data_IF_368560616354
#
_entry.id   IF_368560616354
#
_cell.length_a   1.000
_cell.length_b   1.000
_cell.length_c   1.000
_cell.angle_alpha   90.00
_cell.angle_beta   90.00
_cell.angle_gamma   90.00
#
_symmetry.space_group_name_H-M   'P 1'
#
loop_
_entity.id
_entity.type
_entity.pdbx_description
1 polymer ?
#
# COMPACT_ATOMS: atom_id res chain seq x y z
N UNK A 1 0.46 30.21 -9.97
CA UNK A 1 0.70 29.67 -8.13
C UNK A 1 0.40 28.15 -7.74
N UNK A 2 1.52 27.54 -7.16
CA UNK A 2 1.19 26.43 -6.95
C UNK A 2 0.42 26.34 -5.76
N UNK A 3 -1.18 26.00 -5.89
CA UNK A 3 -2.11 25.67 -4.72
C UNK A 3 -1.32 24.87 -3.83
N UNK A 4 -1.14 25.15 -2.99
CA UNK A 4 -0.32 24.37 -1.84
C UNK A 4 -1.34 23.78 -0.13
N UNK A 5 -2.72 23.89 -1.20
CA UNK A 5 -4.19 22.99 -0.36
C UNK A 5 -4.75 21.54 -0.89
N UNK A 6 -3.39 21.18 -2.21
CA UNK A 6 -3.56 19.63 -2.46
C UNK A 6 -1.92 19.18 -2.15
N UNK A 7 -1.47 18.80 -0.71
CA UNK A 7 -0.42 17.69 -0.66
C UNK A 7 -0.02 16.53 -1.46
N UNK A 8 -1.50 16.16 -1.95
CA UNK A 8 -1.33 15.37 -3.10
C UNK A 8 -0.58 15.91 -4.15
N UNK A 9 -0.28 17.04 -5.13
CA UNK A 9 0.30 17.38 -6.38
C UNK A 9 1.45 16.62 -5.97
N UNK A 10 1.72 16.34 -7.11
CA UNK A 10 3.42 15.90 -6.81
C UNK A 10 4.52 16.58 -7.28
N UNK A 11 4.44 17.91 -7.54
CA UNK A 11 5.50 19.12 -7.25
C UNK A 11 5.53 19.27 -5.37
N UNK A 12 3.92 19.17 -4.67
CA UNK A 12 4.23 19.46 -3.14
C UNK A 12 4.65 18.44 -2.78
N UNK A 13 4.51 17.10 -3.20
CA UNK A 13 4.86 15.98 -2.11
C UNK A 13 6.15 15.67 -2.31
N UNK A 14 7.13 16.09 -3.44
CA UNK A 14 8.23 16.02 -3.51
C UNK A 14 9.29 17.56 -3.02
N UNK A 15 8.52 18.32 -2.75
CA UNK A 15 8.95 19.18 -1.92
C UNK A 15 9.18 18.67 -0.49
N UNK A 16 7.72 18.33 0.36
CA UNK A 16 7.69 17.47 1.27
C UNK A 16 8.73 16.41 1.64
N UNK A 17 8.84 15.67 0.87
CA UNK A 17 10.02 14.73 0.69
C UNK A 17 11.35 15.40 1.07
N UNK A 18 11.62 16.05 -0.32
CA UNK A 18 13.15 16.51 -0.21
C UNK A 18 13.35 17.46 1.15
N UNK A 19 12.59 18.02 1.84
CA UNK A 19 12.61 18.87 2.89
C UNK A 19 12.46 17.85 4.18
N UNK A 20 11.96 17.00 4.21
CA UNK A 20 12.48 15.83 4.92
C UNK A 20 13.52 15.34 5.15
N UNK A 21 14.07 14.61 4.13
CA UNK A 21 15.07 14.40 3.69
C UNK A 21 16.39 15.05 4.02
N UNK A 22 16.43 16.02 4.10
CA UNK A 22 17.53 17.11 4.25
C UNK A 22 17.75 17.53 5.04
N UNK A 23 16.68 17.66 6.07
CA UNK A 23 16.48 17.85 7.54
C UNK A 23 17.11 16.45 8.17
N UNK A 24 16.53 15.69 8.26
CA UNK A 24 17.31 13.99 8.52
C UNK A 24 18.57 13.79 7.87
N UNK A 25 19.32 14.35 6.94
CA UNK A 25 20.73 14.26 6.55
C UNK A 25 21.33 14.75 7.71
N UNK A 26 20.83 16.33 7.81
CA UNK A 26 21.06 17.35 8.77
C UNK A 26 21.57 16.85 10.30
N UNK A 27 20.43 16.83 10.52
CA UNK A 27 20.48 16.14 11.88
C UNK A 27 21.17 14.76 12.18
N UNK A 28 21.26 14.34 11.45
CA UNK A 28 21.70 12.58 11.64
C UNK A 28 22.92 12.88 11.36
N UNK A 29 23.98 14.11 10.46
CA UNK A 29 25.44 14.27 10.12
C UNK A 29 25.40 14.49 11.62
N UNK A 30 25.24 15.90 12.02
CA UNK A 30 25.49 16.73 13.16
C UNK A 30 25.22 15.39 14.58
N UNK A 31 24.69 14.94 14.49
CA UNK A 31 24.53 13.67 15.88
C UNK A 31 25.68 13.09 15.84
N UNK A 32 26.04 12.58 14.67
CA UNK A 32 27.54 11.72 14.28
C UNK A 32 28.63 12.57 14.43
N UNK A 33 28.91 13.58 14.41
CA UNK A 33 30.12 14.47 14.65
C UNK A 33 30.07 14.96 15.94
N UNK A 34 28.86 14.77 16.67
CA UNK A 34 29.07 14.80 18.62
C UNK A 34 28.77 13.62 18.91
N UNK A 35 28.85 12.97 18.55
CA UNK A 35 28.79 11.34 19.56
C UNK A 35 29.69 10.89 19.02
N UNK A 36 30.46 11.17 17.96
CA UNK A 36 31.97 10.80 17.53
C UNK A 36 33.12 11.49 17.98
N UNK A 37 33.14 12.68 18.23
CA UNK A 37 34.08 13.83 19.32
C UNK A 37 33.72 13.73 20.34
N UNK A 38 32.47 13.56 21.18
CA UNK A 38 32.52 12.92 22.57
C UNK A 38 33.28 11.14 23.37
N UNK A 39 32.39 10.39 21.66
CA UNK A 39 33.36 9.00 22.18
C UNK A 39 34.10 9.20 21.91
N UNK A 40 35.39 9.71 21.38
CA UNK A 40 36.61 9.44 21.05
C UNK A 40 37.40 10.20 22.36
N UNK A 41 37.12 11.68 22.45
CA UNK A 41 37.64 12.39 23.63
C UNK A 41 37.49 11.31 24.75
N UNK A 42 35.72 10.89 25.51
CA UNK A 42 35.98 10.17 26.77
C UNK A 42 36.19 8.85 26.30
N UNK A 43 36.86 8.18 25.09
CA UNK A 43 37.36 6.84 25.54
C UNK A 43 35.93 5.83 24.81
N UNK A 44 34.91 6.44 24.67
CA UNK A 44 33.89 5.53 24.84
C UNK A 44 33.04 4.78 23.85
N UNK A 45 34.03 3.63 23.62
CA UNK A 45 33.54 2.53 21.93
C UNK A 45 32.38 2.54 22.40
N UNK A 46 30.93 2.40 23.02
CA UNK A 46 29.97 2.16 22.83
C UNK A 46 29.25 3.38 22.17
N UNK A 47 29.40 4.93 22.22
CA UNK A 47 29.42 5.67 21.89
C UNK A 47 29.60 6.50 19.92
N UNK A 48 30.97 5.96 20.47
CA UNK A 48 31.56 5.60 18.76
C UNK A 48 30.86 5.16 18.02
N UNK A 49 30.50 3.60 18.31
CA UNK A 49 29.40 2.72 17.50
C UNK A 49 28.15 3.34 17.47
N UNK A 50 27.18 4.43 18.09
CA UNK A 50 25.86 4.69 18.05
C UNK A 50 26.06 6.10 17.08
N UNK A 51 27.69 6.54 17.35
CA UNK A 51 27.72 7.54 15.96
C UNK A 51 27.40 7.33 14.74
N UNK A 52 28.07 5.75 14.73
CA UNK A 52 28.37 5.61 12.93
C UNK A 52 26.96 5.17 12.81
N UNK A 53 26.34 4.37 13.79
CA UNK A 53 24.82 4.60 13.58
C UNK A 53 24.15 5.73 13.08
N UNK A 54 24.57 6.79 13.74
CA UNK A 54 24.00 7.80 13.43
C UNK A 54 24.30 8.69 11.85
N UNK A 55 25.69 7.97 11.15
CA UNK A 55 26.10 8.00 10.11
C UNK A 55 25.39 7.42 8.92
N UNK A 56 25.12 6.04 9.23
CA UNK A 56 23.94 5.03 8.42
C UNK A 56 22.37 5.79 8.50
N UNK A 57 22.03 6.24 8.84
CA UNK A 57 20.81 7.01 9.02
C UNK A 57 20.73 8.03 8.04
N UNK A 58 22.13 8.97 8.05
CA UNK A 58 22.25 10.07 7.28
C UNK A 58 21.83 9.43 5.68
N UNK A 59 22.75 8.28 5.26
CA UNK A 59 22.91 7.34 4.21
C UNK A 59 21.03 7.19 4.37
N UNK A 60 20.62 6.23 5.08
CA UNK A 60 19.10 6.46 4.41
C UNK A 60 18.29 7.41 4.28
N UNK A 61 18.54 9.03 5.10
CA UNK A 61 18.03 10.20 4.56
C UNK A 61 18.62 10.30 3.32
N UNK A 62 19.68 9.93 2.46
CA UNK A 62 20.18 10.87 0.86
C UNK A 62 19.10 9.36 0.16
N UNK A 63 18.80 8.26 0.47
CA UNK A 63 18.15 7.19 -0.11
C UNK A 63 16.95 8.12 -0.26
N UNK A 64 15.76 8.26 1.33
CA UNK A 64 14.89 9.48 1.00
C UNK A 64 14.67 9.85 0.36
N UNK A 65 15.86 11.10 0.23
CA UNK A 65 16.02 12.39 -0.92
C UNK A 65 16.00 11.64 -2.16
N UNK A 66 16.98 10.82 -2.86
CA UNK A 66 17.26 10.34 -4.34
C UNK A 66 15.64 9.53 -4.21
N UNK A 67 14.89 8.70 -3.83
CA UNK A 67 13.44 8.10 -4.40
C UNK A 67 12.82 9.48 -3.98
N UNK A 68 12.35 10.33 -3.55
CA UNK A 68 11.84 11.42 -3.67
C UNK A 68 12.01 12.29 -5.08
N UNK A 69 13.16 12.06 -5.09
CA UNK A 69 13.26 13.04 -6.68
C UNK A 69 13.39 11.73 -8.18
N UNK A 70 13.54 11.04 -7.96
CA UNK A 70 13.20 9.68 -8.95
C UNK A 70 11.96 9.55 -8.81
N UNK A 71 11.41 9.38 -7.70
CA UNK A 71 9.69 8.73 -8.22
C UNK A 71 8.75 10.09 -8.76
N UNK A 72 9.17 11.27 -8.21
CA UNK A 72 8.50 12.16 -9.04
C UNK A 72 8.72 12.41 -10.49
N UNK A 73 9.45 11.90 -11.59
CA UNK A 73 9.47 11.84 -12.48
C UNK A 73 8.43 11.25 -13.36
N UNK A 74 8.25 11.90 -14.59
CA UNK A 74 7.21 11.46 -14.97
C UNK A 74 7.66 10.22 -16.24
N UNK A 75 6.47 9.85 -17.05
CA UNK A 75 6.80 8.58 -17.81
C UNK A 75 7.10 9.12 -18.51
N UNK A 76 8.30 8.03 -19.27
CA UNK A 76 9.36 8.05 -19.90
C UNK A 76 8.93 7.05 -20.79
N UNK A 77 9.74 6.56 -22.14
CA UNK A 77 10.11 5.46 -23.08
C UNK A 77 10.19 4.47 -22.31
N UNK A 78 11.13 3.92 -21.26
CA UNK A 78 11.39 3.11 -20.66
C UNK A 78 10.26 2.51 -19.75
N UNK A 79 9.57 3.56 -19.20
CA UNK A 79 8.60 3.18 -18.10
C UNK A 79 6.91 4.34 -18.19
N UNK A 80 6.12 3.75 -19.27
CA UNK A 80 5.27 4.65 -19.39
C UNK A 80 4.38 4.86 -18.52
N UNK A 81 3.96 3.84 -17.65
CA UNK A 81 3.30 4.35 -16.24
C UNK A 81 4.20 5.35 -15.25
N UNK A 82 5.39 5.26 -15.44
CA UNK A 82 5.99 6.21 -14.38
C UNK A 82 6.84 5.89 -13.47
N UNK A 83 7.28 6.60 -12.37
CA UNK A 83 8.33 6.39 -11.70
C UNK A 83 8.23 6.30 -10.03
N UNK A 84 6.85 6.31 -9.85
CA UNK A 84 6.67 6.24 -8.89
C UNK A 84 6.57 5.34 -7.53
N UNK A 85 6.33 4.09 -8.21
CA UNK A 85 6.43 2.37 -7.64
C UNK A 85 8.31 2.89 -6.92
N UNK A 86 9.15 3.73 -7.17
CA UNK A 86 10.56 3.70 -6.52
C UNK A 86 10.48 4.30 -5.47
N UNK A 87 9.38 4.90 -5.04
CA UNK A 87 8.94 4.77 -3.18
C UNK A 87 8.87 3.85 -2.79
N UNK A 88 8.13 3.29 -3.30
CA UNK A 88 8.07 1.43 -2.25
C UNK A 88 9.03 0.57 -2.35
N UNK A 89 10.17 0.51 -3.54
CA UNK A 89 11.53 0.18 -3.17
C UNK A 89 12.44 0.92 -2.45
N UNK A 90 12.48 1.97 -2.45
CA UNK A 90 13.50 2.79 -1.50
C UNK A 90 12.87 2.41 0.33
N UNK A 91 11.62 2.48 0.24
CA UNK A 91 11.11 2.30 1.72
C UNK A 91 11.68 1.01 1.98
N UNK A 92 11.34 0.02 1.20
CA UNK A 92 11.73 -1.56 1.26
C UNK A 92 13.45 -1.97 1.73
N UNK A 93 13.93 -0.77 0.61
CA UNK A 93 15.24 -0.50 1.34
C UNK A 93 15.71 -0.60 2.69
N UNK A 94 15.29 0.78 3.30
CA UNK A 94 15.58 1.21 3.98
C UNK A 94 15.05 0.22 5.44
N UNK A 95 13.46 -0.70 5.48
CA UNK A 95 13.14 -1.74 6.18
C UNK A 95 14.22 -2.92 6.19
N UNK A 96 15.14 -3.14 5.17
CA UNK A 96 15.84 -3.80 5.21
C UNK A 96 16.84 -3.44 6.37
N UNK A 97 17.59 -2.69 5.96
CA UNK A 97 18.32 -2.03 7.14
C UNK A 97 18.59 -1.91 8.34
N UNK A 98 16.78 -1.51 8.91
CA UNK A 98 16.28 -1.73 10.39
C UNK A 98 15.85 -3.12 10.53
N UNK A 99 15.93 -4.17 9.55
CA UNK A 99 15.91 -5.58 10.17
C UNK A 99 17.76 -5.44 10.38
N UNK A 100 18.54 -5.11 9.80
CA UNK A 100 20.09 -5.35 9.89
C UNK A 100 20.33 -4.93 11.05
N UNK A 101 19.96 -3.91 11.37
CA UNK A 101 20.43 -2.91 12.30
C UNK A 101 19.81 -3.81 13.78
N UNK A 102 18.58 -4.18 13.95
CA UNK A 102 17.89 -5.43 14.61
C UNK A 102 18.73 -6.47 14.91
N UNK A 103 18.98 -6.71 13.68
CA UNK A 103 19.74 -8.20 13.85
C UNK A 103 21.09 -7.97 14.49
N UNK A 104 22.19 -7.09 14.10
CA UNK A 104 23.44 -6.64 15.03
C UNK A 104 22.92 -6.20 16.39
N UNK A 105 22.02 -5.84 16.67
CA UNK A 105 21.30 -4.84 18.38
C UNK A 105 21.58 -6.50 18.84
N UNK A 106 20.85 -7.41 18.51
CA UNK A 106 20.74 -8.72 18.84
C UNK A 106 21.67 -9.76 19.13
N UNK A 107 22.39 -9.36 18.24
CA UNK A 107 23.94 -9.98 18.29
C UNK A 107 24.95 -9.70 19.50
N UNK A 108 24.94 -8.18 19.23
CA UNK A 108 25.72 -7.73 20.15
C UNK A 108 25.12 -7.23 21.40
N UNK A 109 23.81 -7.37 21.78
CA UNK A 109 23.03 -7.77 23.41
C UNK A 109 23.57 -9.06 23.77
N UNK A 110 23.35 -9.90 22.87
CA UNK A 110 23.31 -11.61 23.34
C UNK A 110 24.60 -11.58 23.77
N UNK A 111 26.07 -10.90 23.04
CA UNK A 111 27.49 -11.41 23.53
C UNK A 111 27.49 -10.11 24.47
N UNK A 112 26.77 -9.46 25.05
CA UNK A 112 26.63 -8.93 26.21
C UNK A 112 26.58 -9.78 27.76
N UNK A 113 25.63 -10.61 27.49
CA UNK A 113 25.09 -11.24 28.42
C UNK A 113 25.98 -12.61 29.14
N UNK A 114 27.27 -13.01 27.94
CA UNK A 114 28.07 -13.81 27.37
C UNK A 114 28.53 -13.57 27.93
N UNK A 115 29.84 -11.96 27.35
CA UNK A 115 30.92 -11.72 28.22
C UNK A 115 30.34 -10.28 28.34
N UNK A 116 29.97 -9.93 29.85
CA UNK A 116 29.94 -8.76 30.62
C UNK A 116 30.82 -7.58 30.56
N UNK A 117 30.48 -6.62 29.40
CA UNK A 117 32.04 -5.41 29.24
C UNK A 117 31.39 -4.29 30.86
N UNK A 118 32.72 -3.78 30.65
CA UNK A 118 32.61 -2.81 32.10
C UNK A 118 32.05 -1.44 31.13
N UNK A 119 30.80 -1.32 31.73
CA UNK A 119 30.31 0.02 31.34
C UNK A 119 30.63 1.42 32.22
N UNK A 120 31.28 2.19 31.65
CA UNK A 120 32.28 3.60 32.51
C UNK A 120 30.85 4.57 32.18
N UNK A 121 30.70 4.89 33.70
CA UNK A 121 29.66 5.62 33.63
C UNK A 121 30.35 7.41 33.66
N UNK A 122 29.91 7.84 32.80
CA UNK A 122 30.21 9.46 32.10
C UNK A 122 28.99 9.86 32.00
N UNK A 123 28.87 11.23 32.85
CA UNK A 123 27.53 12.39 32.61
C UNK A 123 27.43 12.83 31.63
N UNK A 124 28.48 12.69 30.81
CA UNK A 124 28.80 13.75 29.53
C UNK A 124 27.97 12.61 28.36
N UNK A 125 28.54 10.74 28.52
CA UNK A 125 27.86 10.15 27.58
C UNK A 125 26.24 10.12 27.98
N UNK A 126 26.06 10.28 29.35
CA UNK A 126 24.46 10.32 29.67
C UNK A 126 23.78 11.84 28.84
N UNK A 127 24.66 12.66 28.87
CA UNK A 127 24.02 13.82 28.08
C UNK A 127 23.98 13.76 26.69
N UNK A 128 25.11 13.31 26.13
CA UNK A 128 24.73 13.17 24.50
C UNK A 128 24.11 12.09 24.31
N UNK A 129 23.96 11.20 25.01
CA UNK A 129 22.30 10.06 24.61
C UNK A 129 20.94 10.49 24.93
N UNK A 130 21.02 11.24 26.17
CA UNK A 130 19.97 12.20 25.96
C UNK A 130 19.37 13.33 24.92
N UNK A 131 20.17 13.47 24.72
CA UNK A 131 20.15 14.56 23.65
C UNK A 131 20.24 13.93 22.08
N UNK A 132 20.55 12.96 21.88
CA UNK A 132 19.99 12.13 20.90
C UNK A 132 18.99 11.35 21.01
N UNK A 133 18.59 10.92 22.24
CA UNK A 133 17.33 10.52 22.14
C UNK A 133 16.63 11.80 21.75
N UNK A 134 16.13 12.78 21.85
CA UNK A 134 15.55 13.65 22.27
C UNK A 134 15.26 14.22 20.17
N UNK A 135 16.62 14.40 19.54
CA UNK A 135 16.62 14.40 18.41
C UNK A 135 16.02 13.79 17.24
N UNK A 136 16.28 12.08 17.41
CA UNK A 136 15.04 11.53 17.31
C UNK A 136 14.01 11.04 17.48
N UNK A 137 13.48 11.51 18.49
CA UNK A 137 12.10 11.60 18.50
C UNK A 137 11.07 12.45 18.28
N UNK A 138 11.90 13.61 18.02
CA UNK A 138 11.48 14.65 16.88
C UNK A 138 11.42 14.64 15.86
N UNK A 139 12.87 14.17 14.84
CA UNK A 139 12.57 13.31 13.65
C UNK A 139 11.59 12.33 13.54
N UNK A 140 11.14 11.60 14.30
CA UNK A 140 9.98 10.48 14.27
C UNK A 140 8.92 11.30 14.33
N UNK A 141 8.56 12.57 15.29
CA UNK A 141 7.11 12.91 15.23
C UNK A 141 7.39 13.97 14.22
N UNK A 142 8.23 14.52 13.62
CA UNK A 142 8.50 15.06 12.22
C UNK A 142 8.14 14.27 11.11
N UNK A 143 8.48 13.15 11.01
CA UNK A 143 8.46 12.30 9.66
C UNK A 143 7.05 11.83 9.50
N UNK A 144 6.78 10.99 11.00
CA UNK A 144 4.96 10.83 10.68
C UNK A 144 4.17 11.37 10.42
N UNK A 145 4.15 13.10 10.92
CA UNK A 145 3.25 13.77 10.41
C UNK A 145 3.60 14.50 9.08
N UNK A 146 4.43 14.35 8.59
CA UNK A 146 4.57 14.57 6.77
C UNK A 146 3.99 12.96 6.08
N UNK A 147 4.35 11.98 6.75
CA UNK A 147 4.19 10.56 6.14
C UNK A 147 2.35 10.31 5.74
N UNK A 148 1.49 10.80 7.01
CA UNK A 148 0.37 11.04 6.93
C UNK A 148 -0.44 12.01 6.02
N UNK A 149 0.78 13.46 5.95
CA UNK A 149 0.12 14.16 5.20
C UNK A 149 0.40 13.77 3.57
N UNK A 150 1.13 13.35 2.86
CA UNK A 150 1.22 12.86 1.82
C UNK A 150 1.29 11.54 1.93
N UNK A 151 0.58 10.62 2.76
CA UNK A 151 0.75 9.09 2.49
C UNK A 151 1.74 8.64 1.86
N UNK A 152 2.52 8.69 2.66
CA UNK A 152 4.35 8.24 2.16
C UNK A 152 4.80 7.15 2.72
N UNK A 153 5.01 5.72 1.62
CA UNK A 153 5.60 4.70 2.67
C UNK A 153 6.83 5.04 2.98
N UNK A 154 7.84 6.14 1.92
CA UNK A 154 9.26 5.89 2.27
C UNK A 154 9.34 6.99 3.99
N UNK A 155 8.91 8.08 4.23
CA UNK A 155 8.40 8.50 5.27
C UNK A 155 8.13 7.66 6.67
N UNK A 156 6.54 6.58 6.64
CA UNK A 156 7.02 5.52 7.75
C UNK A 156 8.31 4.95 7.39
N UNK A 157 8.74 5.02 6.31
CA UNK A 157 10.34 4.27 6.40
C UNK A 157 10.98 5.09 7.55
N UNK A 158 11.38 5.84 7.80
CA UNK A 158 12.28 7.15 7.87
C UNK A 158 11.81 7.40 9.41
N UNK A 159 10.67 7.59 9.38
CA UNK A 159 10.37 7.58 10.74
C UNK A 159 10.50 6.48 11.72
N UNK A 160 10.35 4.93 11.08
CA UNK A 160 10.20 3.71 12.42
C UNK A 160 11.57 3.71 12.77
N UNK A 161 12.48 4.10 11.33
CA UNK A 161 14.42 4.13 11.61
C UNK A 161 14.68 4.98 12.70
N UNK A 162 13.96 6.32 12.85
CA UNK A 162 14.43 7.24 13.66
C UNK A 162 13.93 6.36 15.33
N UNK A 163 12.32 6.00 15.30
CA UNK A 163 11.62 4.97 16.34
C UNK A 163 12.82 4.56 16.75
N UNK A 164 13.43 3.14 15.89
CA UNK A 164 14.29 1.72 15.96
C UNK A 164 15.77 2.72 16.99
N UNK A 165 16.17 3.64 16.59
CA UNK A 165 17.46 4.37 17.07
C UNK A 165 17.11 4.83 18.87
N UNK A 166 15.96 5.65 18.69
CA UNK A 166 15.19 6.18 19.94
C UNK A 166 15.40 4.83 21.05
N UNK A 167 15.04 3.80 20.78
CA UNK A 167 14.59 2.11 21.55
C UNK A 167 16.21 1.84 21.50
N UNK A 168 16.86 1.44 20.65
CA UNK A 168 18.25 1.37 20.95
C UNK A 168 19.21 1.83 21.63
N UNK A 169 19.34 3.45 21.55
CA UNK A 169 20.00 4.46 22.30
C UNK A 169 19.39 4.31 24.19
N UNK A 170 17.98 4.26 23.69
CA UNK A 170 16.92 4.16 25.02
C UNK A 170 17.63 3.04 26.08
N UNK A 171 17.93 1.93 25.35
CA UNK A 171 18.38 0.63 26.34
C UNK A 171 19.25 0.77 26.41
N UNK A 172 20.51 1.40 25.94
CA UNK A 172 21.74 1.80 26.41
C UNK A 172 22.03 2.56 27.26
N UNK A 173 21.04 3.98 27.45
CA UNK A 173 21.16 4.59 28.62
C UNK A 173 20.56 4.05 29.59
N UNK A 174 19.49 3.20 30.13
CA UNK A 174 18.88 2.67 31.16
C UNK A 174 19.71 1.52 31.10
N UNK A 175 20.49 0.75 30.51
CA UNK A 175 21.64 -0.35 31.14
C UNK A 175 22.98 0.73 31.93
N UNK A 176 23.01 1.50 31.45
CA UNK A 176 24.41 2.75 31.47
C UNK A 176 23.73 2.70 33.65
N UNK A 177 22.23 3.46 33.29
CA UNK A 177 22.33 4.06 34.56
C UNK A 177 21.90 2.83 36.13
N UNK A 178 20.84 1.93 35.46
CA UNK A 178 20.65 0.79 36.32
C UNK A 178 21.74 -0.40 36.67
N UNK A 179 22.43 -0.56 35.58
CA UNK A 179 23.67 -1.56 36.18
C UNK A 179 24.68 -1.01 37.54
N UNK A 180 25.27 -0.13 37.71
CA UNK A 180 25.26 0.11 38.74
C UNK A 180 25.00 0.10 39.58
N UNK A 181 23.78 0.58 39.71
CA UNK A 181 22.59 0.24 40.97
C UNK A 181 22.33 -1.25 41.75
N UNK A 182 21.87 -1.58 40.32
CA UNK A 182 21.33 -3.23 40.84
C UNK A 182 22.74 -4.33 41.09
N UNK A 183 23.63 -4.23 40.71
CA UNK A 183 25.05 -5.09 40.80
C UNK A 183 24.90 -6.24 39.75
N UNK A 184 23.54 -6.05 38.76
CA UNK A 184 23.59 -6.76 37.58
C UNK A 184 23.42 -5.72 36.35
N UNK A 185 24.26 -6.63 35.29
CA UNK A 185 24.34 -6.63 33.91
C UNK A 185 22.91 -6.58 33.02
N UNK A 186 22.44 -5.32 32.96
CA UNK A 186 20.92 -5.56 32.21
C UNK A 186 20.79 -5.44 30.53
N UNK A 187 22.15 -4.52 30.41
CA UNK A 187 22.42 -4.39 29.20
C UNK A 187 22.09 -5.20 27.50
N UNK A 188 22.42 -6.39 28.09
CA UNK A 188 22.31 -7.37 27.44
C UNK A 188 20.64 -7.65 27.08
N UNK A 189 19.88 -7.98 27.75
CA UNK A 189 18.55 -8.48 28.30
C UNK A 189 17.55 -7.14 27.63
N UNK A 190 18.00 -5.91 28.07
CA UNK A 190 17.03 -4.93 27.42
C UNK A 190 17.77 -4.76 25.82
N UNK A 191 18.62 -5.15 25.79
CA UNK A 191 18.80 -4.80 23.96
C UNK A 191 18.18 -6.19 23.42
N UNK A 192 18.31 -7.31 23.75
CA UNK A 192 17.64 -8.10 23.26
C UNK A 192 16.09 -8.26 22.97
N UNK A 193 15.65 -7.13 23.96
CA UNK A 193 13.99 -7.08 23.81
C UNK A 193 13.59 -6.13 22.86
N UNK A 194 14.83 -5.04 23.14
CA UNK A 194 14.38 -3.65 22.39
C UNK A 194 14.35 -4.45 20.47
N UNK A 195 15.34 -5.08 20.08
CA UNK A 195 16.31 -5.53 19.16
C UNK A 195 14.90 -6.71 18.72
N UNK A 196 14.05 -7.42 19.09
CA UNK A 196 13.00 -7.69 18.60
C UNK A 196 11.60 -7.13 18.02
N UNK A 197 11.57 -5.57 19.44
CA UNK A 197 10.57 -4.84 19.07
C UNK A 197 10.88 -3.92 17.52
N UNK A 198 12.54 -3.88 17.01
CA UNK A 198 12.86 -3.41 15.87
C UNK A 198 12.97 -4.30 14.94
N UNK A 199 13.29 -5.53 15.15
CA UNK A 199 12.55 -5.91 14.07
C UNK A 199 11.31 -6.56 13.18
N UNK A 200 10.70 -6.41 14.18
CA UNK A 200 8.97 -6.51 14.40
C UNK A 200 8.81 -5.40 13.21
N UNK A 201 8.87 -4.39 13.56
CA UNK A 201 8.65 -3.32 13.31
C UNK A 201 9.35 -2.83 11.49
N UNK A 202 10.81 -3.46 11.29
CA UNK A 202 11.43 -3.44 9.88
C UNK A 202 10.85 -4.59 8.79
N UNK A 203 9.96 -5.75 9.68
CA UNK A 203 9.00 -6.70 9.31
C UNK A 203 7.88 -6.32 8.84
N UNK A 204 6.96 -5.53 9.26
CA UNK A 204 5.97 -4.97 9.31
C UNK A 204 6.10 -4.39 7.70
N UNK A 205 6.92 -3.10 7.83
CA UNK A 205 7.35 -2.25 6.99
C UNK A 205 7.69 -2.68 5.40
N UNK A 206 8.56 -3.57 5.60
CA UNK A 206 8.83 -4.53 4.78
C UNK A 206 7.63 -5.30 3.59
N UNK A 207 6.57 -5.80 4.79
CA UNK A 207 5.77 -6.80 4.24
C UNK A 207 4.73 -5.67 3.61
N UNK A 208 4.33 -4.37 4.02
CA UNK A 208 3.52 -3.50 4.17
C UNK A 208 4.11 -3.16 2.46
N UNK A 209 5.10 -2.79 2.09
CA UNK A 209 5.99 -2.18 0.90
C UNK A 209 5.80 -3.39 -0.01
N UNK A 210 6.02 -4.65 0.23
CA UNK A 210 6.00 -5.84 -1.12
C UNK A 210 4.31 -5.87 -1.14
N UNK A 211 3.31 -5.36 -0.74
CA UNK A 211 2.42 -5.51 -0.70
C UNK A 211 1.99 -4.55 -1.65
N UNK A 212 2.35 -3.25 -1.62
CA UNK A 212 1.99 -2.13 -2.74
C UNK A 212 3.21 -2.43 -3.91
N UNK A 213 3.87 -3.32 -3.62
CA UNK A 213 4.73 -3.87 -5.08
C UNK A 213 3.82 -4.92 -5.95
N UNK A 214 3.23 -5.40 -5.42
CA UNK A 214 2.25 -6.89 -5.39
C UNK A 214 0.82 -6.30 -6.57
N UNK A 215 0.45 -5.18 -5.63
CA UNK A 215 -0.38 -4.86 -6.15
C UNK A 215 -1.89 -5.31 -4.81
N UNK A 216 -2.25 -4.51 -3.72
CA UNK A 216 -3.05 -4.28 -3.10
C UNK A 216 -4.39 -3.85 -2.90
N UNK A 217 -5.04 -4.69 -2.72
CA UNK A 217 -6.70 -4.52 -2.69
C UNK A 217 -6.92 -3.31 -2.64
N UNK A 218 -7.68 -2.42 -3.70
CA UNK A 218 -8.14 -1.30 -3.52
C UNK A 218 -8.76 -0.82 -2.10
N UNK A 219 -8.90 0.34 -1.52
CA UNK A 219 -9.97 0.69 0.07
C UNK A 219 -11.23 0.29 -0.63
N UNK A 220 -12.38 -0.07 -0.01
CA UNK A 220 -13.63 -0.14 -0.48
C UNK A 220 -14.25 1.49 -0.79
N UNK A 221 -13.55 2.55 0.06
CA UNK A 221 -14.33 3.48 -0.41
C UNK A 221 -13.47 4.56 -1.76
N UNK A 222 -12.89 3.89 -2.08
CA UNK A 222 -12.54 4.47 -3.80
C UNK A 222 -13.05 3.43 -4.24
N UNK A 223 -13.59 2.34 -4.35
CA UNK A 223 -14.29 1.50 -4.98
C UNK A 223 -15.72 1.94 -5.07
N UNK A 224 -16.36 2.34 -4.24
CA UNK A 224 -17.35 3.15 -3.98
C UNK A 224 -17.61 4.70 -4.49
N UNK A 225 -16.51 5.12 -4.48
CA UNK A 225 -16.42 6.34 -5.03
C UNK A 225 -16.48 6.65 -6.07
N UNK A 226 -15.62 5.52 -7.24
CA UNK A 226 -15.86 5.19 -8.87
C UNK A 226 -16.96 4.82 -8.85
N UNK A 227 -17.63 4.02 -8.15
CA UNK A 227 -19.00 3.25 -8.59
C UNK A 227 -20.31 4.54 -9.00
N UNK A 228 -20.15 5.36 -7.71
CA UNK A 228 -21.10 6.32 -7.81
C UNK A 228 -20.45 7.61 -8.43
N UNK A 229 -19.31 7.09 -8.68
CA UNK A 229 -19.22 8.43 -9.99
C UNK A 229 -19.52 8.52 -11.01
N UNK A 230 -19.70 6.81 -11.59
CA UNK A 230 -19.74 6.54 -12.91
C UNK A 230 -21.40 6.76 -13.26
N UNK A 231 -21.87 5.98 -12.20
CA UNK A 231 -23.60 5.72 -12.11
C UNK A 231 -24.07 7.08 -12.24
N UNK A 232 -23.70 7.95 -11.55
CA UNK A 232 -24.19 9.68 -11.91
C UNK A 232 -24.79 9.67 -13.36
N UNK A 233 -23.95 9.57 -14.63
CA UNK A 233 -24.32 10.30 -15.60
C UNK A 233 -25.43 9.64 -16.20
N UNK A 234 -26.33 10.20 -16.85
CA UNK A 234 -27.65 9.92 -17.67
C UNK A 234 -27.23 8.68 -18.93
N UNK A 235 -27.47 7.47 -18.82
CA UNK A 235 -27.61 6.87 -19.99
C UNK A 235 -26.88 5.44 -19.61
N UNK A 236 -25.99 5.61 -18.25
CA UNK A 236 -25.57 4.62 -17.55
C UNK A 236 -26.30 3.47 -16.69
N UNK A 237 -26.58 2.62 -17.05
CA UNK A 237 -27.68 1.60 -16.95
C UNK A 237 -26.96 0.52 -15.66
N UNK A 238 -25.50 0.04 -15.66
CA UNK A 238 -24.87 -0.59 -14.15
C UNK A 238 -23.64 -0.97 -15.09
N UNK A 239 -22.48 -0.78 -14.12
CA UNK A 239 -21.25 -1.20 -14.05
C UNK A 239 -20.92 -2.61 -13.43
N UNK A 240 -19.61 -3.58 -13.89
CA UNK A 240 -19.20 -4.27 -13.34
C UNK A 240 -18.01 -4.30 -13.98
N UNK A 241 -17.16 -5.44 -13.22
CA UNK A 241 -15.95 -6.12 -13.61
C UNK A 241 -14.87 -4.41 -13.60
N UNK A 242 -15.21 -3.81 -12.20
CA UNK A 242 -14.33 -3.08 -11.54
C UNK A 242 -13.07 -3.74 -11.12
N UNK A 243 -11.76 -3.11 -11.88
CA UNK A 243 -10.55 -3.61 -11.68
C UNK A 243 -9.60 -2.15 -11.56
N UNK A 244 -8.90 -2.09 -9.98
CA UNK A 244 -8.09 -0.73 -9.91
C UNK A 244 -7.15 -1.60 -9.26
N UNK A 245 -6.19 -0.58 -9.86
CA UNK A 245 -4.49 -1.18 -9.78
C UNK A 245 -3.34 0.25 -9.35
N UNK A 246 -2.25 0.21 -8.85
CA UNK A 246 -1.62 1.56 -9.05
C UNK A 246 -0.11 1.83 -9.35
N UNK A 247 0.63 2.11 -9.67
CA UNK A 247 1.63 2.31 -10.19
C UNK A 247 2.54 3.19 -9.39
N UNK A 248 2.57 3.50 -7.96
CA UNK A 248 2.54 4.27 -7.09
C UNK A 248 1.65 4.64 -6.22
N UNK A 249 2.12 5.59 -5.24
CA UNK A 249 1.43 6.65 -4.62
C UNK A 249 0.27 6.98 -4.76
N UNK A 250 0.19 7.74 -6.03
CA UNK A 250 -0.77 9.03 -6.66
C UNK A 250 -1.59 8.57 -7.77
N UNK A 251 -1.19 7.50 -8.27
CA UNK A 251 -1.01 6.81 -9.73
C UNK A 251 -1.85 5.81 -9.85
N UNK A 252 -3.25 5.95 -10.04
CA UNK A 252 -3.89 4.58 -10.15
C UNK A 252 -4.82 4.68 -11.76
N UNK A 253 -4.50 3.56 -12.23
CA UNK A 253 -5.46 3.17 -13.32
C UNK A 253 -6.68 2.22 -12.51
N UNK A 254 -7.47 1.84 -13.97
CA UNK A 254 -8.79 1.17 -13.74
C UNK A 254 -9.65 0.87 -14.98
N UNK A 255 -9.65 -0.07 -15.03
CA UNK A 255 -10.91 -0.53 -15.58
C UNK A 255 -12.06 -0.97 -15.40
N UNK A 256 -13.37 -0.52 -15.95
CA UNK A 256 -14.84 -0.83 -15.49
C UNK A 256 -15.64 -0.94 -16.87
N UNK A 257 -16.59 -2.29 -17.22
CA UNK A 257 -17.57 -2.55 -18.11
C UNK A 257 -18.70 -1.81 -17.72
N UNK A 258 -19.04 -0.73 -18.32
CA UNK A 258 -20.53 0.22 -18.35
C UNK A 258 -21.66 -0.44 -19.32
N UNK A 259 -22.29 -0.56 -18.65
CA UNK A 259 -23.67 -1.03 -18.96
C UNK A 259 -24.18 0.32 -19.59
N UNK A 260 -24.66 0.17 -21.08
CA UNK A 260 -26.10 1.20 -21.55
C UNK A 260 -26.61 0.91 -22.83
N UNK A 261 -27.78 1.17 -23.32
CA UNK A 261 -28.99 0.79 -23.95
C UNK A 261 -28.10 0.01 -24.97
N UNK A 262 -28.66 -0.76 -25.30
CA UNK A 262 -28.06 -1.47 -27.37
C UNK A 262 -28.73 -0.84 -28.50
N UNK A 263 -29.82 -0.19 -28.07
CA UNK A 263 -30.46 0.94 -28.93
C UNK A 263 -29.67 2.31 -29.72
N UNK A 264 -28.92 2.78 -28.48
CA UNK A 264 -28.78 3.97 -28.37
C UNK A 264 -27.80 4.16 -29.65
N UNK A 265 -27.79 5.32 -29.76
CA UNK A 265 -26.57 5.59 -31.45
C UNK A 265 -24.91 5.47 -30.58
N UNK A 266 -24.43 4.44 -31.33
CA UNK A 266 -22.97 3.69 -30.16
C UNK A 266 -22.27 5.01 -30.84
N UNK A 267 -22.49 6.17 -31.12
CA UNK A 267 -21.38 7.67 -31.32
C UNK A 267 -21.69 8.47 -29.33
N UNK A 268 -23.27 8.15 -29.77
CA UNK A 268 -24.05 8.50 -28.01
C UNK A 268 -22.88 8.06 -26.43
N UNK A 269 -23.28 6.70 -27.29
CA UNK A 269 -22.71 5.79 -25.52
C UNK A 269 -21.18 6.12 -26.17
N UNK A 270 -20.40 6.11 -27.20
CA UNK A 270 -19.15 6.40 -27.16
C UNK A 270 -18.56 7.92 -26.53
N UNK A 271 -19.23 8.97 -26.91
CA UNK A 271 -19.09 10.37 -26.22
C UNK A 271 -19.60 10.32 -24.64
N UNK A 272 -20.61 9.49 -24.54
CA UNK A 272 -20.97 9.75 -23.11
C UNK A 272 -19.12 8.60 -22.46
N UNK A 273 -19.08 8.01 -22.29
CA UNK A 273 -18.24 7.21 -22.00
C UNK A 273 -16.58 8.07 -22.16
N UNK A 274 -16.60 8.61 -23.24
CA UNK A 274 -15.44 9.40 -23.28
C UNK A 274 -15.41 10.73 -22.35
N UNK A 275 -16.34 11.30 -22.08
CA UNK A 275 -16.84 12.21 -21.00
C UNK A 275 -16.67 11.73 -19.43
N UNK A 276 -17.02 10.50 -18.93
CA UNK A 276 -16.80 9.98 -18.17
C UNK A 276 -15.51 9.80 -17.82
N UNK A 277 -14.27 9.07 -18.83
CA UNK A 277 -12.55 9.00 -18.37
C UNK A 277 -12.05 10.16 -18.10
N UNK A 278 -12.84 11.11 -19.30
CA UNK A 278 -12.19 12.48 -18.77
C UNK A 278 -12.50 13.28 -18.07
N UNK A 279 -13.66 13.07 -16.82
CA UNK A 279 -14.10 14.13 -16.02
C UNK A 279 -13.05 13.04 -14.82
N UNK A 280 -13.37 11.72 -14.40
CA UNK A 280 -12.53 11.14 -13.01
C UNK A 280 -11.29 11.20 -13.46
N UNK A 281 -10.72 11.46 -14.83
CA UNK A 281 -8.63 11.58 -14.98
C UNK A 281 -8.87 13.20 -14.48
N UNK A 282 -9.67 14.03 -14.55
CA UNK A 282 -9.26 15.38 -13.84
C UNK A 282 -9.74 15.56 -12.68
N UNK A 283 -11.16 15.37 -12.18
CA UNK A 283 -11.66 15.37 -10.55
C UNK A 283 -10.68 14.12 -9.82
N UNK A 284 -10.51 13.15 -9.80
CA UNK A 284 -9.87 12.24 -9.24
C UNK A 284 -8.45 11.80 -9.33
N UNK A 285 -7.76 12.08 -10.74
CA UNK A 285 -6.33 11.83 -11.27
C UNK A 285 -6.53 9.84 -11.65
N UNK A 286 -7.36 9.19 -11.69
CA UNK A 286 -7.82 8.03 -12.23
C UNK A 286 -7.54 8.01 -13.37
N UNK A 287 -6.86 7.17 -14.05
CA UNK A 287 -6.68 6.72 -15.60
C UNK A 287 -7.58 5.71 -15.78
N UNK A 288 -8.93 5.94 -16.05
CA UNK A 288 -10.07 5.43 -16.34
C UNK A 288 -10.32 4.58 -17.87
N UNK A 289 -10.22 3.61 -18.08
CA UNK A 289 -10.35 2.75 -19.27
C UNK A 289 -11.72 2.04 -19.37
N UNK A 290 -12.82 2.39 -20.10
CA UNK A 290 -14.26 1.90 -19.93
C UNK A 290 -14.40 0.81 -21.16
N UNK A 291 -14.74 -0.34 -21.06
CA UNK A 291 -15.55 -1.36 -22.01
C UNK A 291 -17.19 -0.45 -21.66
N UNK A 292 -17.35 -0.71 -23.18
CA UNK A 292 -18.93 0.01 -23.50
C UNK A 292 -19.23 -1.32 -23.70
N UNK A 293 -20.38 -1.96 -22.87
CA UNK A 293 -21.30 -3.27 -23.00
C UNK A 293 -23.07 -2.50 -23.20
N UNK A 294 -22.80 -2.96 -24.71
CA UNK A 294 -24.34 -2.81 -24.67
C UNK A 294 -25.22 -3.90 -24.35
N UNK A 295 -26.71 -3.34 -23.22
CA UNK A 295 -27.71 -4.36 -23.15
C UNK A 295 -29.08 -4.48 -23.92
N UNK A 296 -29.28 -5.12 -24.37
CA UNK A 296 -30.95 -5.12 -24.89
C UNK A 296 -31.79 -5.35 -23.39
N UNK A 297 -32.58 -3.60 -23.74
CA UNK A 297 -33.49 -3.30 -22.46
C UNK A 297 -34.50 -3.51 -23.41
N UNK A 298 -35.03 -3.69 -24.27
CA UNK A 298 -36.18 -3.34 -24.87
C UNK A 298 -37.16 -5.05 -25.44
N UNK A 299 -36.54 -6.07 -25.44
CA UNK A 299 -37.20 -7.43 -25.72
C UNK A 299 -37.73 -8.16 -24.28
N UNK A 300 -39.17 -8.23 -24.09
CA UNK A 300 -39.72 -8.41 -22.73
C UNK A 300 -38.87 -10.10 -23.03
N UNK A 301 -38.79 -10.64 -23.52
CA UNK A 301 -38.82 -12.12 -23.52
C UNK A 301 -37.05 -12.58 -22.97
N UNK A 302 -36.01 -11.54 -23.29
CA UNK A 302 -34.76 -11.38 -23.41
C UNK A 302 -34.61 -11.03 -21.91
N UNK A 303 -35.48 -9.96 -21.20
CA UNK A 303 -35.54 -9.46 -20.21
C UNK A 303 -36.11 -10.79 -18.89
N UNK A 304 -37.06 -11.58 -19.23
CA UNK A 304 -37.43 -12.08 -18.40
C UNK A 304 -36.65 -13.20 -18.13
N UNK A 305 -35.90 -13.97 -18.91
CA UNK A 305 -34.91 -14.77 -19.26
C UNK A 305 -33.82 -14.55 -17.77
N UNK A 306 -33.13 -13.26 -18.13
CA UNK A 306 -32.48 -12.73 -17.69
C UNK A 306 -32.66 -12.10 -16.08
N UNK A 307 -33.95 -12.14 -15.93
CA UNK A 307 -34.09 -11.86 -14.50
C UNK A 307 -34.49 -13.27 -13.73
N UNK A 308 -35.04 -14.27 -14.55
CA UNK A 308 -34.97 -15.77 -14.13
C UNK A 308 -33.48 -16.58 -13.98
N UNK A 309 -32.28 -16.32 -14.76
CA UNK A 309 -31.41 -16.42 -14.88
C UNK A 309 -30.54 -15.65 -13.51
N UNK A 310 -30.76 -14.91 -13.42
CA UNK A 310 -30.03 -13.50 -12.23
C UNK A 310 -30.73 -14.55 -10.69
N UNK A 311 -32.08 -14.37 -10.71
CA UNK A 311 -32.63 -15.05 -9.59
C UNK A 311 -32.12 -16.13 -9.08
N UNK A 312 -32.09 -17.11 -10.20
CA UNK A 312 -30.99 -18.80 -10.15
C UNK A 312 -29.56 -18.65 -9.64
N UNK A 313 -29.24 -17.89 -10.42
CA UNK A 313 -27.79 -17.38 -10.05
C UNK A 313 -27.34 -16.98 -8.47
N UNK A 314 -28.45 -15.97 -7.99
CA UNK A 314 -28.75 -15.63 -6.69
C UNK A 314 -29.12 -16.62 -5.38
N UNK A 315 -29.67 -17.88 -6.19
CA UNK A 315 -30.47 -18.74 -5.37
C UNK A 315 -29.46 -19.82 -4.98
N UNK A 316 -28.51 -19.54 -6.17
CA UNK A 316 -27.30 -21.04 -5.36
C UNK A 316 -26.71 -20.30 -4.45
N UNK A 317 -25.97 -19.30 -4.19
CA UNK A 317 -25.19 -18.71 -3.31
C UNK A 317 -25.44 -16.96 -3.39
N UNK A 318 -26.20 -16.70 -2.18
CA UNK A 318 -26.44 -15.11 -2.26
C UNK A 318 -24.96 -13.60 -2.61
N UNK A 319 -23.92 -14.84 -2.71
CA UNK A 319 -22.86 -13.88 -3.14
C UNK A 319 -22.44 -13.67 -4.53
N UNK A 320 -22.90 -14.80 -5.02
CA UNK A 320 -22.88 -14.97 -6.46
C UNK A 320 -23.08 -13.54 -7.53
N UNK A 321 -22.78 -12.75 -8.35
CA UNK A 321 -23.69 -12.01 -9.33
C UNK A 321 -23.70 -12.26 -10.63
N UNK A 322 -24.29 -11.65 -11.59
CA UNK A 322 -24.12 -12.00 -13.09
C UNK A 322 -24.09 -11.15 -13.58
N UNK A 323 -22.91 -11.41 -14.93
CA UNK A 323 -23.23 -9.64 -15.95
C UNK A 323 -22.95 -10.26 -17.31
N UNK A 324 -22.87 -9.70 -18.25
CA UNK A 324 -22.60 -10.10 -19.77
C UNK A 324 -23.91 -11.07 -20.30
N UNK A 325 -24.88 -10.83 -19.97
CA UNK A 325 -25.68 -11.79 -20.24
C UNK A 325 -26.57 -11.51 -21.66
N UNK A 326 -26.37 -12.68 -22.42
CA UNK A 326 -27.14 -13.07 -23.70
C UNK A 326 -28.19 -13.75 -23.91
N UNK A 327 -28.81 -13.62 -24.90
CA UNK A 327 -29.91 -14.82 -25.28
C UNK A 327 -29.56 -14.91 -27.13
N UNK A 328 -29.31 -16.33 -27.05
CA UNK A 328 -29.27 -16.64 -28.60
C UNK A 328 -30.16 -17.95 -29.16
N UNK A 329 -31.27 -17.47 -29.49
CA UNK A 329 -32.22 -17.89 -29.80
C UNK A 329 -32.43 -19.05 -30.72
N UNK A 330 -32.24 -20.00 -30.56
CA UNK A 330 -32.35 -21.08 -31.44
C UNK A 330 -33.90 -21.68 -32.14
N UNK A 331 -33.98 -22.47 -32.93
CA UNK A 331 -35.31 -23.23 -33.65
C UNK A 331 -35.91 -24.50 -32.27
N UNK A 332 -35.00 -25.12 -31.54
CA UNK A 332 -35.27 -26.24 -30.45
C UNK A 332 -34.91 -25.62 -29.33
N UNK A 333 -34.11 -24.95 -28.81
CA UNK A 333 -33.46 -24.35 -27.60
C UNK A 333 -33.18 -23.36 -27.57
N UNK A 334 -33.04 -22.46 -26.61
CA UNK A 334 -32.14 -21.35 -26.34
C UNK A 334 -31.19 -20.89 -25.92
N UNK A 335 -30.14 -21.10 -25.85
CA UNK A 335 -28.59 -20.32 -25.12
C UNK A 335 -28.91 -19.15 -24.27
N UNK A 336 -28.61 -19.52 -23.25
CA UNK A 336 -28.15 -18.02 -21.75
C UNK A 336 -26.51 -18.27 -22.00
N UNK A 337 -25.90 -17.16 -22.29
CA UNK A 337 -24.70 -16.57 -22.41
C UNK A 337 -24.16 -15.83 -21.12
N UNK A 338 -23.89 -16.15 -19.93
CA UNK A 338 -23.80 -15.27 -19.19
C UNK A 338 -21.98 -15.23 -18.59
N UNK A 339 -21.67 -14.49 -17.94
CA UNK A 339 -20.66 -14.35 -16.94
C UNK A 339 -20.93 -14.94 -15.90
N UNK A 340 -20.45 -15.35 -14.58
CA UNK A 340 -20.61 -15.63 -13.46
C UNK A 340 -19.28 -15.24 -11.96
N UNK A 341 -19.68 -14.13 -11.07
CA UNK A 341 -18.30 -13.86 -10.42
C UNK A 341 -18.34 -14.34 -9.10
N UNK A 342 -17.81 -15.50 -8.97
CA UNK A 342 -17.56 -15.86 -7.40
C UNK A 342 -16.85 -15.13 -6.77
N UNK A 343 -16.75 -14.69 -5.76
CA UNK A 343 -16.25 -14.26 -4.79
C UNK A 343 -15.15 -15.06 -4.13
N UNK A 344 -14.11 -14.82 -4.07
CA UNK A 344 -12.88 -15.59 -3.59
C UNK A 344 -13.22 -16.45 -2.12
N UNK A 345 -13.87 -16.49 -1.48
CA UNK A 345 -14.30 -16.86 -0.06
C UNK A 345 -15.40 -17.95 -0.55
N UNK A 346 -15.81 -18.00 -1.46
CA UNK A 346 -16.86 -18.83 -1.73
C UNK A 346 -16.16 -20.34 -2.07
N UNK A 347 -16.99 -21.35 -1.25
CA UNK A 347 -16.68 -22.75 -1.00
C UNK A 347 -16.82 -23.81 -2.24
N UNK A 348 -17.64 -23.87 -2.86
CA UNK A 348 -17.89 -24.30 -4.07
C UNK A 348 -16.60 -24.41 -4.66
N UNK A 349 -16.66 -25.44 -5.26
CA UNK A 349 -15.47 -25.60 -6.41
C UNK A 349 -16.38 -24.44 -7.84
N UNK A 350 -15.67 -24.26 -9.28
CA UNK A 350 -16.37 -23.70 -10.20
C UNK A 350 -17.22 -24.58 -11.08
N UNK A 351 -16.40 -25.78 -11.17
CA UNK A 351 -17.54 -27.18 -11.86
C UNK A 351 -18.84 -27.13 -10.81
N UNK A 352 -18.96 -27.19 -9.92
CA UNK A 352 -20.23 -27.60 -9.00
C UNK A 352 -21.33 -25.99 -8.83
N UNK A 353 -20.61 -24.72 -8.85
CA UNK A 353 -21.21 -23.75 -9.47
C UNK A 353 -22.11 -23.84 -10.81
N UNK A 354 -21.42 -24.18 -11.95
CA UNK A 354 -21.66 -24.14 -13.27
C UNK A 354 -22.72 -25.44 -13.06
N UNK A 355 -22.58 -26.72 -12.83
CA UNK A 355 -23.67 -27.72 -12.61
C UNK A 355 -25.24 -27.38 -11.80
N UNK A 356 -24.69 -26.54 -10.50
CA UNK A 356 -26.16 -26.63 -9.95
C UNK A 356 -27.19 -25.00 -10.64
N UNK A 357 -26.36 -24.56 -11.46
CA UNK A 357 -26.88 -23.15 -12.22
C UNK A 357 -27.64 -23.77 -13.48
N UNK A 358 -26.30 -24.46 -13.92
CA UNK A 358 -27.21 -25.52 -15.15
C UNK A 358 -28.33 -26.19 -14.76
N UNK A 359 -28.20 -27.08 -13.75
CA UNK A 359 -29.41 -28.05 -13.71
C UNK A 359 -30.80 -27.31 -13.07
N UNK A 360 -31.12 -25.81 -12.11
CA UNK A 360 -31.63 -25.14 -11.86
C UNK A 360 -32.74 -24.58 -12.70
N UNK A 361 -31.77 -24.26 -13.83
CA UNK A 361 -32.03 -23.24 -15.48
C UNK A 361 -33.19 -24.43 -15.74
N UNK A 362 -32.64 -25.86 -16.04
CA UNK A 362 -33.09 -26.67 -16.59
C UNK A 362 -34.24 -27.56 -15.78
N UNK A 363 -34.57 -27.05 -14.81
CA UNK A 363 -35.49 -27.48 -14.16
C UNK A 363 -36.66 -26.09 -14.29
N UNK A 364 -36.30 -25.26 -14.36
CA UNK A 364 -37.35 -24.49 -15.00
C UNK A 364 -37.92 -24.29 -16.34
N UNK A 365 -37.17 -24.34 -17.54
CA UNK A 365 -37.59 -25.30 -18.94
C UNK A 365 -36.07 -26.16 -19.36
N UNK A 366 -36.30 -27.05 -19.76
CA UNK A 366 -35.79 -28.09 -20.46
C UNK A 366 -35.30 -27.43 -22.26
N UNK A 367 -35.74 -26.44 -22.51
CA UNK A 367 -35.28 -25.76 -23.69
C UNK A 367 -34.50 -24.57 -23.32
N UNK A 368 -33.70 -24.30 -22.26
CA UNK A 368 -32.95 -23.71 -22.14
C UNK A 368 -31.23 -23.59 -21.84
N UNK A 369 -30.37 -23.58 -22.34
CA UNK A 369 -29.36 -24.16 -22.18
C UNK A 369 -28.21 -23.17 -21.94
N UNK A 370 -27.37 -23.29 -20.73
CA UNK A 370 -25.96 -22.67 -20.24
C UNK A 370 -25.27 -22.55 -20.78
N UNK A 371 -24.90 -21.48 -21.09
CA UNK A 371 -22.84 -21.02 -21.50
C UNK A 371 -22.29 -20.07 -20.52
N UNK A 372 -21.58 -20.48 -19.55
CA UNK A 372 -21.34 -20.28 -18.40
C UNK A 372 -19.96 -19.93 -18.20
N UNK A 373 -19.38 -18.80 -18.14
CA UNK A 373 -18.11 -18.11 -17.93
C UNK A 373 -17.63 -17.80 -16.42
N UNK A 374 -16.82 -18.58 -15.77
CA UNK A 374 -16.16 -18.01 -14.83
C UNK A 374 -15.56 -17.05 -14.40
N UNK A 375 -15.73 -16.07 -13.61
CA UNK A 375 -15.26 -15.09 -13.24
C UNK A 375 -14.82 -14.16 -12.08
N UNK A 376 -13.54 -14.59 -11.50
CA UNK A 376 -13.17 -13.83 -9.76
C UNK A 376 -13.39 -12.27 -9.76
N UNK A 377 -14.04 -11.57 -8.58
CA UNK A 377 -13.95 -10.47 -8.16
C UNK A 377 -12.24 -9.93 -7.87
N UNK A 378 -12.02 -9.21 -8.92
CA UNK A 378 -11.20 -8.17 -8.45
C UNK A 378 -10.84 -7.46 -7.24
N UNK A 379 -12.43 -7.12 -6.26
CA UNK A 379 -13.06 -6.43 -5.54
C UNK A 379 -13.15 -7.04 -4.03
#
# INVERSE_FOLDING_TARGET
>A
MIDFLDPQKGKVREQYGKKSSLIGIFVNVFLFIIKFAVGTLFHSVAVVADAVNSLADAGSSVISLISFKLSSKPADEKHPFGHERIEYIASSVVAVFILLLGIELLKTSFNKIVRPDEIEFSFVVVGVLLFSIAAKLWLYGFNIKLAKRIDSSMLRATAADSLSDVLATSSVLLSTILSPLLGFQLDGYVGILVSVFIMMSGLNILKETLDFLLGQVPSGELVELIDSYVKKYDGVLGIHDLVIHNYGPRRYFASVHVEVDAKEDILVSHDLIDNIERNIAQDLGIHLVIHLDPIITDDPFVNELRELTAKVVSGVDDSLSMHDFRVVKGFTHSNLIFDVVIPHQCKKSDSEVIEEITQKIKEKDKNLFTVITIDRSYI
#
